data_IF_080564548819
#
_entry.id   IF_080564548819
#
_cell.length_a   1.000
_cell.length_b   1.000
_cell.length_c   1.000
_cell.angle_alpha   90.00
_cell.angle_beta   90.00
_cell.angle_gamma   90.00
#
_symmetry.space_group_name_H-M   'P 1'
#
loop_
_entity.id
_entity.type
_entity.pdbx_description
1 polymer ?
#
# COMPACT_ATOMS: atom_id res chain seq x y z
N UNK A 1 16.66 -20.28 -4.23
CA UNK A 1 16.73 -19.13 -5.02
C UNK A 1 15.78 -17.76 -4.56
N UNK A 2 16.29 -17.39 -3.47
CA UNK A 2 15.13 -16.59 -3.10
C UNK A 2 15.24 -14.86 -3.86
N UNK A 3 13.95 -15.23 -4.57
CA UNK A 3 13.85 -13.40 -5.24
C UNK A 3 13.61 -12.29 -4.53
N UNK A 4 14.67 -11.64 -3.97
CA UNK A 4 14.96 -10.52 -3.38
C UNK A 4 13.84 -9.56 -4.07
N UNK A 5 13.04 -9.58 -4.79
CA UNK A 5 12.19 -8.84 -5.99
C UNK A 5 11.18 -8.24 -5.39
N UNK A 6 10.51 -7.99 -4.31
CA UNK A 6 9.06 -7.64 -4.41
C UNK A 6 8.99 -7.45 -2.78
N UNK A 7 9.80 -7.18 -2.01
CA UNK A 7 9.68 -7.12 -0.88
C UNK A 7 8.59 -5.85 -0.42
N UNK A 8 7.95 -5.68 -0.27
CA UNK A 8 6.28 -4.22 0.10
C UNK A 8 6.56 -4.10 1.51
N UNK A 9 7.23 -4.55 2.74
CA UNK A 9 7.34 -4.40 4.34
C UNK A 9 7.73 -2.70 4.03
N UNK A 10 8.47 -2.27 3.39
CA UNK A 10 8.47 -0.75 3.54
C UNK A 10 7.15 -0.27 3.16
N UNK A 11 6.41 -0.15 2.34
CA UNK A 11 4.66 0.36 2.21
C UNK A 11 3.82 -0.66 3.27
N UNK A 12 4.40 -1.57 3.47
CA UNK A 12 3.53 -2.16 4.53
C UNK A 12 3.42 -1.53 5.48
N UNK A 13 4.44 -0.86 6.16
CA UNK A 13 5.12 -0.19 6.98
C UNK A 13 4.28 1.06 6.94
N UNK A 14 4.33 2.07 5.80
CA UNK A 14 3.14 3.15 5.99
C UNK A 14 1.90 2.62 5.92
N UNK A 15 1.31 1.69 5.57
CA UNK A 15 -0.43 1.39 5.89
C UNK A 15 -0.27 1.09 7.02
N UNK A 16 0.55 -0.09 8.32
CA UNK A 16 0.34 0.30 9.24
C UNK A 16 0.66 1.47 9.98
N UNK A 17 1.51 1.99 9.72
CA UNK A 17 1.71 3.96 10.53
C UNK A 17 0.95 3.98 10.41
N UNK A 18 -0.26 4.81 9.01
CA UNK A 18 -1.47 5.74 8.61
C UNK A 18 -2.29 4.83 9.71
N UNK A 19 -2.77 3.29 9.67
CA UNK A 19 -3.61 2.98 10.70
C UNK A 19 -3.55 3.12 12.26
N UNK A 20 -2.21 3.47 12.78
CA UNK A 20 -1.86 3.61 13.71
C UNK A 20 -2.00 5.18 14.30
N UNK A 21 -1.65 5.77 13.38
CA UNK A 21 -1.99 7.29 13.37
C UNK A 21 -3.33 8.05 13.44
N UNK A 22 -4.40 7.18 12.57
CA UNK A 22 -5.68 7.41 12.67
C UNK A 22 -6.41 7.13 13.96
N UNK A 23 -7.20 8.36 14.32
CA UNK A 23 -8.23 8.16 15.37
C UNK A 23 -9.65 7.72 14.87
N UNK A 24 -9.53 6.59 15.61
CA UNK A 24 -10.83 5.68 15.22
C UNK A 24 -12.46 5.80 15.44
N UNK A 25 -12.23 7.16 15.85
CA UNK A 25 -13.60 7.91 16.67
C UNK A 25 -14.89 7.46 15.89
N UNK A 26 -15.04 6.74 14.90
CA UNK A 26 -15.80 6.26 14.28
C UNK A 26 -16.39 4.75 13.47
N UNK A 27 -16.71 4.04 13.52
CA UNK A 27 -16.97 2.22 13.07
C UNK A 27 -16.66 2.12 11.50
N UNK A 28 -17.03 3.85 10.89
CA UNK A 28 -16.43 3.60 9.32
C UNK A 28 -15.08 3.65 9.49
N UNK A 29 -14.42 4.80 9.91
CA UNK A 29 -12.84 4.94 9.73
C UNK A 29 -12.28 3.53 11.26
N UNK A 30 -12.71 3.06 11.79
CA UNK A 30 -12.34 1.59 11.81
C UNK A 30 -12.45 0.79 11.12
N UNK A 31 -13.16 0.48 10.03
CA UNK A 31 -13.31 -0.53 9.49
C UNK A 31 -12.21 -0.01 8.34
N UNK A 32 -11.58 1.31 7.50
CA UNK A 32 -10.84 1.82 7.17
C UNK A 32 -9.62 1.20 7.69
N UNK A 33 -9.59 1.63 8.70
CA UNK A 33 -7.87 1.34 8.99
C UNK A 33 -8.24 -0.08 9.80
N UNK A 34 -8.41 -1.31 9.59
CA UNK A 34 -8.33 -2.77 9.86
C UNK A 34 -8.36 -3.21 8.91
N UNK A 35 -8.85 -2.42 7.37
CA UNK A 35 -8.33 -2.85 5.79
C UNK A 35 -6.92 -2.50 5.49
N UNK A 36 -6.37 -1.26 6.20
CA UNK A 36 -5.17 -1.29 5.48
C UNK A 36 -3.78 -2.11 6.21
N UNK A 37 -4.50 -2.32 7.63
CA UNK A 37 -3.87 -3.23 8.08
C UNK A 37 -4.12 -5.00 7.79
N UNK A 38 -4.71 -5.25 7.43
CA UNK A 38 -5.09 -6.23 6.64
C UNK A 38 -4.33 -6.43 5.32
N UNK A 39 -4.35 -5.87 4.57
CA UNK A 39 -3.32 -5.04 3.83
C UNK A 39 -2.10 -5.23 3.71
N UNK A 40 -1.59 -4.49 4.63
CA UNK A 40 -0.30 -4.82 5.08
C UNK A 40 0.59 -5.68 5.63
N UNK A 41 -0.32 -6.94 6.32
CA UNK A 41 -0.33 -7.84 6.32
C UNK A 41 0.07 -9.02 5.61
N UNK A 42 -0.64 -9.05 4.50
CA UNK A 42 -0.73 -9.58 3.21
C UNK A 42 0.27 -9.07 2.75
N UNK A 43 0.87 -8.05 2.21
CA UNK A 43 1.62 -7.41 1.82
C UNK A 43 3.60 -7.30 2.46
N UNK A 44 3.48 -8.22 3.72
CA UNK A 44 4.89 -8.33 4.57
C UNK A 44 5.82 -9.90 3.69
N UNK A 45 4.83 -10.46 2.71
CA UNK A 45 5.49 -11.52 2.02
C UNK A 45 4.76 -11.74 0.35
N UNK A 46 3.91 -10.82 0.25
CA UNK A 46 3.75 -11.01 -1.09
C UNK A 46 3.59 -9.91 -1.48
N UNK A 47 3.23 -10.07 -3.51
CA UNK A 47 2.79 -8.46 -4.23
C UNK A 47 1.76 -8.81 -3.84
N UNK A 48 0.77 -8.68 -3.83
CA UNK A 48 -0.71 -8.94 -3.35
C UNK A 48 -1.63 -9.21 -2.23
N UNK A 49 -2.48 -8.79 -2.41
CA UNK A 49 -3.58 -8.68 -1.38
C UNK A 49 -4.60 -9.02 -1.84
N UNK A 50 -5.65 -9.30 -1.23
CA UNK A 50 -6.99 -10.22 -1.03
C UNK A 50 -7.97 -9.18 -0.29
N UNK A 51 -9.28 -8.87 -0.42
CA UNK A 51 -10.13 -8.35 0.14
C UNK A 51 -11.65 -8.76 -0.13
N UNK A 52 -12.57 -8.53 0.78
CA UNK A 52 -13.72 -8.95 0.44
C UNK A 52 -14.72 -7.96 -0.43
N UNK A 53 -15.59 -8.15 -1.89
CA UNK A 53 -15.83 -6.79 -2.15
C UNK A 53 -16.57 -6.17 -1.34
N UNK A 54 -17.72 -6.27 -0.69
CA UNK A 54 -18.56 -5.60 0.56
C UNK A 54 -17.76 -4.79 1.57
N UNK A 55 -16.34 -5.06 1.19
CA UNK A 55 -15.05 -3.96 2.31
C UNK A 55 -14.20 -3.03 1.02
N UNK A 56 -14.93 -2.97 -0.35
CA UNK A 56 -14.17 -2.06 -1.81
C UNK A 56 -13.99 -0.96 -1.45
N UNK A 57 -15.54 -0.40 -1.10
CA UNK A 57 -15.55 1.09 -0.82
C UNK A 57 -14.61 1.19 0.48
N UNK A 58 -14.77 1.07 1.29
CA UNK A 58 -13.63 1.59 2.78
C UNK A 58 -12.37 1.36 2.49
N UNK A 59 -11.86 0.01 1.83
CA UNK A 59 -10.37 0.05 1.53
C UNK A 59 -10.18 1.42 0.46
N UNK A 60 -11.05 1.27 -0.59
CA UNK A 60 -10.65 1.96 -1.73
C UNK A 60 -10.56 3.38 -0.78
N UNK A 61 -11.07 4.14 0.03
CA UNK A 61 -11.19 5.45 0.71
C UNK A 61 -9.88 5.29 1.40
N UNK A 62 -9.93 3.91 2.06
CA UNK A 62 -8.65 4.04 2.79
C UNK A 62 -6.84 4.19 2.54
N UNK A 63 -7.33 3.59 1.51
CA UNK A 63 -5.54 3.66 0.44
C UNK A 63 -5.83 5.42 0.00
N UNK A 64 -6.93 5.74 -0.15
CA UNK A 64 -6.96 7.43 -0.81
C UNK A 64 -6.20 8.18 0.61
N UNK A 65 -6.57 7.55 1.67
CA UNK A 65 -6.17 8.22 3.08
C UNK A 65 -4.77 8.58 3.50
N UNK A 66 -4.53 7.01 2.87
CA UNK A 66 -2.69 7.12 2.97
C UNK A 66 -2.28 8.20 2.37
N UNK A 67 -2.48 8.14 0.93
CA UNK A 67 -1.67 8.77 0.09
C UNK A 67 -1.81 10.66 0.19
N UNK A 68 -3.22 10.77 0.83
CA UNK A 68 -3.71 11.81 1.57
C UNK A 68 -2.53 12.66 2.70
N UNK A 69 -2.40 11.49 3.72
CA UNK A 69 -1.60 11.52 4.71
C UNK A 69 -0.08 11.76 3.83
N UNK A 70 0.51 10.76 3.79
CA UNK A 70 1.59 11.31 3.05
C UNK A 70 2.08 12.08 2.54
N UNK A 71 1.50 12.92 1.82
CA UNK A 71 1.24 13.79 0.62
C UNK A 71 1.45 15.12 1.31
N UNK A 72 0.64 15.71 2.46
CA UNK A 72 0.68 16.43 3.36
C UNK A 72 1.07 16.68 4.57
N UNK A 73 1.40 15.40 5.42
CA UNK A 73 2.26 15.13 6.56
C UNK A 73 3.68 15.20 6.42
N UNK A 74 3.99 13.99 5.58
CA UNK A 74 5.30 12.98 5.86
C UNK A 74 6.50 13.66 4.96
N UNK A 75 5.62 14.04 3.14
CA UNK A 75 6.50 14.29 2.13
C UNK A 75 7.21 15.52 2.30
N UNK A 76 6.49 16.68 3.20
CA UNK A 76 6.74 17.99 3.21
C UNK A 76 8.08 18.09 4.16
N UNK A 77 8.01 17.01 5.16
CA UNK A 77 9.06 16.86 6.49
C UNK A 77 10.54 16.44 5.91
N UNK A 78 9.91 15.05 4.80
CA UNK A 78 11.33 14.35 4.36
C UNK A 78 11.66 15.49 3.20
N UNK A 79 11.13 16.65 2.60
CA UNK A 79 11.90 17.17 1.50
C UNK A 79 12.62 18.28 2.47
N UNK A 80 12.50 18.79 3.52
CA UNK A 80 13.53 19.87 4.10
C UNK A 80 14.38 18.96 4.64
N UNK A 81 14.70 17.65 5.19
CA UNK A 81 15.65 16.38 5.33
C UNK A 81 16.48 16.11 4.15
N UNK A 82 15.83 16.46 3.33
CA UNK A 82 17.19 16.16 1.62
C UNK A 82 17.04 14.80 1.75
N UNK A 83 16.40 14.03 2.19
CA UNK A 83 16.72 12.56 1.89
C UNK A 83 15.98 11.87 0.82
N UNK A 84 17.13 11.88 -0.53
CA UNK A 84 16.43 11.07 -1.49
C UNK A 84 15.75 9.98 -1.66
N UNK A 85 16.19 9.26 -1.00
CA UNK A 85 15.52 7.31 -0.71
C UNK A 85 14.15 7.62 -0.02
N UNK A 86 14.23 8.40 0.76
CA UNK A 86 13.14 8.78 1.93
C UNK A 86 11.79 9.07 0.80
N UNK A 87 12.19 10.48 0.24
CA UNK A 87 11.23 11.00 -1.10
C UNK A 87 11.01 9.96 -2.21
N UNK A 88 11.76 9.14 -2.64
CA UNK A 88 11.51 7.92 -3.39
C UNK A 88 10.46 6.86 -3.30
N UNK A 89 10.50 6.99 -2.01
CA UNK A 89 9.97 5.85 -1.13
C UNK A 89 8.56 6.34 -0.98
N UNK A 90 8.41 7.78 -0.47
CA UNK A 90 7.24 8.16 -0.29
C UNK A 90 6.40 8.35 -1.53
N UNK A 91 7.18 9.26 -2.58
CA UNK A 91 6.73 9.16 -4.26
C UNK A 91 5.77 8.17 -4.43
N UNK A 92 6.59 7.05 -4.68
CA UNK A 92 5.95 5.73 -4.97
C UNK A 92 5.00 5.64 -3.85
N UNK A 93 4.93 5.63 -2.58
CA UNK A 93 3.91 4.86 -1.57
C UNK A 93 2.80 5.84 -1.98
N UNK A 94 2.82 7.13 -2.33
CA UNK A 94 1.82 7.82 -2.46
C UNK A 94 0.79 7.73 -4.10
N UNK A 95 1.98 7.21 -5.07
CA UNK A 95 1.33 7.12 -6.18
C UNK A 95 0.80 5.70 -6.50
N UNK A 96 1.05 4.55 -5.99
CA UNK A 96 0.63 3.50 -5.32
C UNK A 96 -0.65 2.84 -4.50
N UNK A 97 -0.78 4.12 -3.28
CA UNK A 97 -1.53 4.45 -2.67
C UNK A 97 -3.39 4.43 -3.76
N UNK A 98 -2.82 5.53 -4.44
CA UNK A 98 -3.83 6.59 -5.26
C UNK A 98 -4.29 5.15 -6.78
N UNK A 99 -3.41 4.39 -7.05
CA UNK A 99 -3.39 3.57 -8.03
C UNK A 99 -4.37 2.12 -7.22
N UNK A 100 -3.98 1.74 -5.98
CA UNK A 100 -4.65 0.65 -5.32
C UNK A 100 -6.02 0.82 -5.06
N UNK A 101 -5.80 2.33 -5.05
CA UNK A 101 -7.42 2.53 -4.63
C UNK A 101 -8.47 2.56 -5.75
N UNK A 102 -7.77 3.23 -6.69
CA UNK A 102 -8.59 2.85 -7.90
C UNK A 102 -9.07 1.44 -8.35
N UNK A 103 -7.74 0.62 -8.24
CA UNK A 103 -7.83 -0.31 -8.61
C UNK A 103 -9.25 -1.61 -8.22
N UNK A 104 -9.29 -1.20 -7.14
CA UNK A 104 -10.46 -1.88 -5.75
C UNK A 104 -11.81 -1.24 -6.32
N UNK A 105 -12.02 0.08 -7.05
CA UNK A 105 -13.15 0.14 -7.28
C UNK A 105 -13.18 -0.33 -8.87
N UNK A 106 -12.48 -0.19 -9.94
CA UNK A 106 -12.69 -0.92 -11.00
C UNK A 106 -12.98 -2.66 -10.85
N UNK A 107 -12.18 -3.44 -9.78
CA UNK A 107 -12.46 -4.41 -9.98
C UNK A 107 -14.35 -4.88 -9.05
N UNK A 108 -14.32 -3.64 -8.20
CA UNK A 108 -15.71 -3.85 -7.58
C UNK A 108 -17.48 -3.60 -8.78
N UNK A 109 -17.12 -2.82 -9.82
CA UNK A 109 -17.33 -2.71 -10.89
C UNK A 109 -17.55 -3.84 -11.64
N UNK A 110 -17.10 -4.79 -11.71
CA UNK A 110 -16.98 -5.80 -12.34
C UNK A 110 -17.83 -7.13 -11.74
N UNK A 111 -17.75 -6.83 -10.55
CA UNK A 111 -18.68 -7.73 -9.37
C UNK A 111 -20.02 -7.42 -9.28
N UNK A 112 -21.17 -8.89 -9.85
CA UNK A 112 -22.66 -8.87 -9.92
C UNK A 112 -23.23 -7.91 -8.25
N UNK A 113 -24.19 -7.59 -7.97
CA UNK A 113 -24.34 -7.30 -6.46
C UNK A 113 -24.60 -7.96 -5.99
N UNK A 114 -25.31 -9.29 -5.95
CA UNK A 114 -25.99 -10.65 -5.53
C UNK A 114 -24.68 -11.07 -5.05
N UNK A 115 -23.21 -10.89 -5.69
CA UNK A 115 -22.23 -11.61 -5.34
C UNK A 115 -21.10 -10.68 -4.56
N UNK A 116 -21.58 -9.42 -4.02
CA UNK A 116 -20.32 -8.29 -3.30
C UNK A 116 -20.25 -8.78 -1.73
N UNK A 117 -21.08 -9.80 -1.23
CA UNK A 117 -20.51 -10.02 -0.12
C UNK A 117 -19.60 -11.43 0.31
N UNK A 118 -20.22 -11.93 -1.42
CA UNK A 118 -18.85 -13.46 -0.86
C UNK A 118 -18.02 -13.37 -2.00
N UNK A 119 -17.79 -12.28 -3.24
CA UNK A 119 -16.80 -12.33 -4.26
C UNK A 119 -15.76 -11.84 -3.67
N UNK A 120 -14.45 -12.19 -4.19
CA UNK A 120 -13.10 -11.36 -3.58
C UNK A 120 -12.08 -10.75 -4.00
N UNK A 121 -11.77 -9.28 -3.95
CA UNK A 121 -10.99 -8.84 -5.02
C UNK A 121 -9.78 -9.03 -4.46
N UNK A 122 -8.88 -9.77 -5.81
CA UNK A 122 -7.34 -9.58 -5.59
C UNK A 122 -6.67 -8.26 -5.93
N UNK A 123 -5.95 -7.54 -5.58
CA UNK A 123 -5.25 -6.65 -5.69
C UNK A 123 -3.57 -7.27 -6.14
N UNK A 124 -3.04 -6.42 -7.11
CA UNK A 124 -1.45 -6.76 -7.57
C UNK A 124 -1.05 -5.75 -6.71
N UNK A 125 0.13 -5.50 -6.31
CA UNK A 125 0.96 -4.48 -6.06
C UNK A 125 1.67 -3.54 -7.10
N UNK A 126 2.06 -2.20 -7.60
CA UNK A 126 3.00 -1.63 -8.87
C UNK A 126 4.32 -2.27 -8.58
N UNK A 127 5.08 -2.16 -10.13
CA UNK A 127 6.19 -2.31 -9.64
C UNK A 127 7.27 -1.33 -8.72
N UNK A 128 7.95 -1.90 -7.79
CA UNK A 128 9.24 -1.12 -7.14
C UNK A 128 10.46 -0.64 -7.84
N UNK A 129 10.34 -0.96 -9.22
CA UNK A 129 11.42 -0.71 -10.15
C UNK A 129 11.78 1.10 -10.15
N UNK A 130 10.82 1.73 -9.91
CA UNK A 130 10.89 3.35 -9.73
C UNK A 130 11.31 3.80 -8.43
N UNK A 131 12.22 2.62 -7.74
CA UNK A 131 13.02 4.06 -5.89
C UNK A 131 14.08 2.84 -6.11
N UNK A 132 15.06 4.02 -5.87
CA UNK A 132 16.37 3.45 -5.40
C UNK A 132 16.48 2.95 -4.18
N UNK A 133 17.56 2.09 -4.24
CA UNK A 133 17.76 1.94 -2.80
C UNK A 133 17.20 0.56 -2.60
N UNK A 134 16.21 0.07 -2.97
CA UNK A 134 15.50 -1.19 -2.21
C UNK A 134 15.64 -2.28 -3.90
N UNK A 135 16.25 -2.17 -5.07
CA UNK A 135 17.09 -3.09 -5.73
C UNK A 135 18.26 -3.73 -5.32
N UNK A 136 19.15 -2.94 -4.27
CA UNK A 136 20.24 -2.99 -3.89
C UNK A 136 20.66 -4.20 -2.62
N UNK A 137 20.33 -5.22 -4.03
CA UNK A 137 21.41 -6.53 -3.16
C UNK A 137 21.05 -7.92 -4.32
N UNK A 138 21.71 -7.13 -6.03
CA UNK A 138 22.14 -8.21 -6.81
C UNK A 138 23.49 -7.63 -7.36
N UNK A 139 24.69 -8.67 -7.56
CA UNK A 139 26.32 -7.95 -7.85
C UNK A 139 26.79 -7.05 -7.32
N UNK A 140 27.67 -7.53 -5.88
CA UNK A 140 28.87 -7.20 -5.88
C UNK A 140 29.68 -8.68 -5.70
N UNK A 141 30.20 -9.31 -6.74
CA UNK A 141 31.18 -9.93 -6.62
C UNK A 141 32.29 -9.39 -5.37
N UNK A 142 31.48 -11.13 -4.60
CA UNK A 142 33.03 -11.47 -3.95
C UNK A 142 34.31 -11.90 -4.53
N UNK A 143 35.38 -11.02 -4.79
CA UNK A 143 36.76 -11.28 -4.75
C UNK A 143 37.35 -11.98 -3.71
N UNK A 144 37.05 -13.32 -3.97
CA UNK A 144 38.11 -14.54 -3.58
C UNK A 144 39.55 -15.07 -4.42
#
# INVERSE_FOLDING_TARGET
MTKIAEDYSFYAGFLRFVAAKTDKSTATITAMMAELNQAAEQLAGSAKFTLLASRAQAASRAFAGVAQFLQHRILPEAQAHGDQKALSQLEWAIAASLQVGRAIILHLDDIEPDHINTALIEIRMPPLDRIPGLQENKDKPTLH
#
